data_IF_761238153101
#
_entry.id   IF_761238153101
#
_cell.length_a   1.000
_cell.length_b   1.000
_cell.length_c   1.000
_cell.angle_alpha   90.00
_cell.angle_beta   90.00
_cell.angle_gamma   90.00
#
_symmetry.space_group_name_H-M   'P 1'
#
loop_
_entity.id
_entity.type
_entity.pdbx_description
1 polymer ?
#
# COMPACT_ATOMS: atom_id res chain seq x y z
N UNK A 1 -22.47 -15.89 -11.31
CA UNK A 1 -21.99 -16.76 -10.67
C UNK A 1 -23.45 -16.62 -9.34
N UNK A 2 -23.66 -18.18 -9.32
CA UNK A 2 -25.12 -18.13 -8.81
C UNK A 2 -24.79 -18.15 -7.18
N UNK A 3 -25.86 -17.16 -6.63
CA UNK A 3 -26.26 -16.90 -5.25
C UNK A 3 -26.49 -18.37 -4.93
N UNK A 4 -26.03 -19.42 -3.71
CA UNK A 4 -26.18 -20.32 -3.48
C UNK A 4 -27.24 -19.83 -1.84
N UNK A 5 -28.13 -19.92 -2.45
CA UNK A 5 -29.32 -19.00 -0.97
C UNK A 5 -29.65 -20.58 -0.42
N UNK A 6 -29.21 -20.52 1.20
CA UNK A 6 -29.29 -21.29 1.70
C UNK A 6 -30.65 -22.56 1.69
N UNK A 7 -30.74 -23.05 0.70
CA UNK A 7 -32.51 -24.49 0.89
C UNK A 7 -31.64 -25.03 2.29
N UNK A 8 -32.21 -25.25 3.19
CA UNK A 8 -32.10 -25.77 4.39
C UNK A 8 -31.58 -27.37 3.88
N UNK A 9 -30.71 -28.06 4.15
CA UNK A 9 -30.91 -29.31 3.81
C UNK A 9 -32.14 -29.97 5.30
N UNK A 10 -32.99 -30.88 4.34
CA UNK A 10 -33.79 -31.45 5.11
C UNK A 10 -33.67 -31.99 6.39
N UNK A 11 -34.01 -31.69 7.76
CA UNK A 11 -33.48 -31.44 8.87
C UNK A 11 -33.02 -30.80 9.48
N UNK A 12 -32.41 -29.21 8.73
CA UNK A 12 -31.69 -27.83 9.24
C UNK A 12 -32.43 -27.29 10.05
N UNK A 13 -32.26 -27.34 11.31
CA UNK A 13 -33.11 -25.95 12.52
C UNK A 13 -33.16 -24.95 12.01
N UNK A 14 -34.46 -24.65 11.60
CA UNK A 14 -35.03 -23.08 10.98
C UNK A 14 -34.44 -22.48 11.95
N UNK A 15 -33.69 -21.35 11.96
CA UNK A 15 -32.95 -20.08 12.46
C UNK A 15 -33.81 -19.28 12.29
N UNK A 16 -34.24 -18.54 13.57
CA UNK A 16 -35.07 -17.70 13.94
C UNK A 16 -34.37 -16.37 13.08
N UNK A 17 -35.27 -15.62 12.98
CA UNK A 17 -34.91 -14.21 12.07
C UNK A 17 -34.08 -13.37 12.52
N UNK A 18 -34.42 -13.46 14.08
CA UNK A 18 -33.47 -12.39 13.96
C UNK A 18 -31.59 -13.46 13.96
N UNK A 19 -31.43 -14.24 14.61
CA UNK A 19 -30.44 -15.38 14.05
C UNK A 19 -29.83 -14.98 12.72
N UNK A 20 -30.94 -14.93 11.70
CA UNK A 20 -30.31 -15.04 10.24
C UNK A 20 -30.14 -13.55 10.15
N UNK A 21 -30.11 -12.54 10.40
CA UNK A 21 -29.99 -11.10 10.31
C UNK A 21 -28.87 -11.24 10.75
N UNK A 22 -28.34 -11.56 11.77
CA UNK A 22 -27.06 -11.55 12.77
C UNK A 22 -26.26 -11.90 11.66
N UNK A 23 -26.43 -13.25 11.37
CA UNK A 23 -25.26 -14.35 10.41
C UNK A 23 -25.25 -13.37 9.30
N UNK A 24 -25.96 -12.85 8.66
CA UNK A 24 -26.38 -11.98 7.33
C UNK A 24 -25.31 -10.45 7.51
N UNK A 25 -25.63 -9.69 8.46
CA UNK A 25 -24.51 -8.68 9.10
C UNK A 25 -23.36 -9.06 9.70
N UNK A 26 -22.64 -10.23 10.47
CA UNK A 26 -21.53 -10.53 10.29
C UNK A 26 -20.96 -10.72 9.01
N UNK A 27 -21.49 -11.68 8.08
CA UNK A 27 -21.18 -11.98 6.52
C UNK A 27 -20.86 -11.02 6.01
N UNK A 28 -21.63 -9.49 6.14
CA UNK A 28 -21.75 -8.23 5.64
C UNK A 28 -20.39 -7.52 6.06
N UNK A 29 -20.38 -7.81 6.88
CA UNK A 29 -18.48 -6.89 8.13
C UNK A 29 -17.33 -8.19 7.68
N UNK A 30 -17.98 -9.60 7.40
CA UNK A 30 -16.67 -9.93 7.02
C UNK A 30 -15.61 -9.73 5.88
N UNK A 31 -14.52 -9.12 5.98
CA UNK A 31 -13.74 -8.39 4.90
C UNK A 31 -12.66 -9.05 4.92
N UNK A 32 -11.84 -10.44 4.41
CA UNK A 32 -10.91 -11.51 3.92
C UNK A 32 -9.69 -10.58 3.70
N UNK A 33 -8.33 -10.45 5.51
CA UNK A 33 -7.63 -9.25 4.76
C UNK A 33 -7.30 -8.32 6.15
N UNK A 34 -6.39 -7.30 5.72
CA UNK A 34 -6.01 -6.49 6.73
C UNK A 34 -6.67 -4.94 6.26
N UNK A 35 -7.68 -4.58 6.45
CA UNK A 35 -7.78 -3.20 6.26
C UNK A 35 -7.85 -2.28 7.48
N UNK A 36 -7.95 -0.87 7.32
CA UNK A 36 -7.74 0.16 8.18
C UNK A 36 -8.71 0.08 9.68
N UNK A 37 -9.85 -0.79 9.33
CA UNK A 37 -10.73 -1.24 10.61
C UNK A 37 -10.96 -2.45 11.05
N UNK A 38 -10.48 -3.33 10.37
CA UNK A 38 -10.59 -4.68 10.16
C UNK A 38 -9.71 -5.50 10.00
N UNK A 39 -8.69 -6.04 10.55
CA UNK A 39 -7.57 -6.41 10.90
C UNK A 39 -7.75 -8.03 11.66
N UNK A 40 -7.42 -9.01 10.83
CA UNK A 40 -7.32 -10.65 11.18
C UNK A 40 -5.95 -11.23 12.14
N UNK A 41 -4.83 -10.22 11.58
CA UNK A 41 -3.65 -10.78 11.59
C UNK A 41 -3.41 -9.86 13.12
N UNK A 42 -4.07 -8.86 13.46
CA UNK A 42 -3.75 -8.45 14.93
C UNK A 42 -4.24 -6.88 15.35
N UNK A 43 -4.22 -5.88 16.13
CA UNK A 43 -4.69 -4.97 15.87
C UNK A 43 -4.65 -3.84 15.16
N UNK A 44 -5.63 -3.26 14.89
CA UNK A 44 -5.93 -2.43 13.74
C UNK A 44 -5.11 -1.53 13.56
N UNK A 45 -4.97 -0.73 14.75
CA UNK A 45 -3.33 0.25 14.89
C UNK A 45 -2.47 -0.27 14.25
N UNK A 46 -1.70 -1.75 14.21
CA UNK A 46 -0.52 -1.94 13.36
C UNK A 46 -1.02 -2.01 11.68
N UNK A 47 -2.00 -2.25 10.86
CA UNK A 47 -2.41 -2.01 9.36
C UNK A 47 -2.07 -0.12 9.25
N UNK A 48 -2.88 -0.06 10.11
CA UNK A 48 -3.00 1.54 9.76
C UNK A 48 -1.25 2.45 9.99
N UNK A 49 -0.62 1.64 10.65
CA UNK A 49 0.41 2.48 10.86
C UNK A 49 1.70 1.83 9.71
N UNK A 50 1.37 0.31 9.36
CA UNK A 50 2.05 -0.46 7.95
C UNK A 50 1.87 0.36 6.62
N UNK A 51 0.20 1.16 6.39
CA UNK A 51 -0.24 1.67 4.91
C UNK A 51 0.17 2.88 4.95
N UNK A 52 0.27 3.92 6.27
CA UNK A 52 0.61 5.01 6.12
C UNK A 52 2.10 5.20 6.17
N UNK A 53 3.01 4.59 6.75
CA UNK A 53 4.44 4.13 6.59
C UNK A 53 4.63 4.18 5.22
N UNK A 54 4.46 3.03 4.33
CA UNK A 54 4.62 2.22 3.23
C UNK A 54 4.02 3.37 2.15
N UNK A 55 2.71 3.94 2.38
CA UNK A 55 1.88 4.28 1.38
C UNK A 55 2.83 6.21 1.20
N UNK A 56 3.00 6.38 2.49
CA UNK A 56 4.07 8.14 2.15
C UNK A 56 5.26 7.76 1.62
N UNK A 57 5.96 6.29 1.72
CA UNK A 57 7.54 6.14 1.81
C UNK A 57 6.97 5.89 -0.05
N UNK A 58 6.11 5.01 -0.58
CA UNK A 58 5.82 4.92 -2.01
C UNK A 58 5.92 6.26 -3.03
N UNK A 59 4.32 7.17 -1.86
CA UNK A 59 4.50 8.48 -2.81
C UNK A 59 5.74 9.42 -2.90
N UNK A 60 7.04 9.30 -1.88
CA UNK A 60 8.17 9.66 -1.94
C UNK A 60 8.97 9.18 -3.19
N UNK A 61 9.35 8.08 -3.32
CA UNK A 61 9.87 7.43 -4.00
C UNK A 61 9.33 7.83 -5.85
N UNK A 62 8.20 7.89 -5.50
CA UNK A 62 7.25 7.76 -6.80
C UNK A 62 7.61 9.64 -7.47
N UNK A 63 7.49 10.29 -6.52
CA UNK A 63 7.75 11.47 -6.62
C UNK A 63 9.31 12.08 -7.18
N UNK A 64 10.29 11.24 -6.73
CA UNK A 64 11.41 10.79 -6.73
C UNK A 64 11.81 10.57 -7.93
N UNK A 65 11.10 9.38 -8.35
CA UNK A 65 11.21 8.90 -9.85
C UNK A 65 11.17 9.98 -11.32
N UNK A 66 9.89 11.00 -10.61
CA UNK A 66 9.52 11.82 -11.82
C UNK A 66 10.71 12.83 -11.83
N UNK A 67 11.39 13.15 -10.66
CA UNK A 67 12.15 14.59 -10.69
C UNK A 67 13.79 13.72 -11.36
N UNK A 68 13.93 12.04 -11.22
CA UNK A 68 14.91 11.47 -11.89
C UNK A 68 14.54 11.50 -13.58
N UNK A 69 13.74 11.39 -13.97
CA UNK A 69 12.94 11.31 -15.51
C UNK A 69 13.29 12.71 -16.17
N UNK A 70 12.67 13.47 -15.14
CA UNK A 70 12.88 15.37 -15.89
C UNK A 70 14.38 15.51 -16.01
N UNK A 71 15.41 15.18 -15.10
CA UNK A 71 16.54 14.86 -15.34
C UNK A 71 17.59 14.58 -16.55
N UNK A 72 17.09 13.05 -16.09
CA UNK A 72 17.58 12.65 -17.68
C UNK A 72 16.97 12.85 -18.82
N UNK A 73 15.91 13.53 -19.25
CA UNK A 73 14.99 14.15 -20.60
C UNK A 73 15.91 15.66 -20.33
N UNK A 74 16.27 16.20 -19.26
CA UNK A 74 17.10 17.64 -19.18
C UNK A 74 18.77 17.02 -19.83
N UNK A 75 19.65 15.72 -19.24
CA UNK A 75 20.71 15.22 -19.88
C UNK A 75 20.54 14.77 -21.38
N UNK A 76 19.42 14.11 -22.21
CA UNK A 76 19.33 13.90 -23.27
C UNK A 76 18.93 15.21 -24.28
N UNK A 77 18.35 16.15 -23.87
CA UNK A 77 18.35 17.28 -24.48
C UNK A 77 19.87 18.06 -24.51
N UNK A 78 20.98 17.89 -24.46
CA UNK A 78 22.21 18.23 -24.25
C UNK A 78 21.97 19.93 -23.32
N UNK A 79 21.20 19.93 -22.47
CA UNK A 79 20.86 21.42 -22.18
C UNK A 79 22.11 21.22 -20.77
N UNK A 80 22.45 20.45 -20.50
CA UNK A 80 23.55 20.26 -19.39
C UNK A 80 25.04 20.32 -19.92
N UNK A 81 25.18 20.02 -21.19
CA UNK A 81 26.61 20.71 -21.69
C UNK A 81 26.49 22.29 -22.13
N UNK A 82 25.29 22.75 -22.61
CA UNK A 82 25.36 24.24 -22.64
C UNK A 82 25.45 25.09 -21.92
N UNK A 83 25.03 24.48 -20.05
CA UNK A 83 25.07 25.09 -19.25
C UNK A 83 26.62 24.91 -18.36
N UNK A 84 27.13 24.13 -19.05
CA UNK A 84 28.79 23.94 -18.25
C UNK A 84 29.04 23.31 -16.58
N UNK A 85 27.58 22.49 -16.30
CA UNK A 85 28.06 22.14 -14.85
C UNK A 85 26.86 20.79 -14.29
N UNK A 86 27.53 19.40 -14.58
CA UNK A 86 26.98 18.95 -14.00
C UNK A 86 26.26 18.47 -12.74
N UNK A 87 26.70 19.49 -11.83
CA UNK A 87 26.12 19.47 -10.27
C UNK A 87 24.36 18.98 -10.12
N UNK A 88 22.95 19.44 -11.50
CA UNK A 88 22.21 19.05 -11.12
C UNK A 88 21.57 17.63 -11.23
N UNK A 89 22.92 16.91 -12.06
CA UNK A 89 22.44 15.34 -12.08
C UNK A 89 23.42 14.81 -10.65
N UNK A 90 24.06 15.68 -10.10
CA UNK A 90 25.08 14.93 -8.90
C UNK A 90 23.95 15.36 -7.59
N UNK A 91 23.82 16.59 -7.49
CA UNK A 91 22.50 16.43 -6.80
C UNK A 91 21.22 15.60 -6.85
N UNK A 92 20.66 15.33 -7.67
CA UNK A 92 19.28 14.62 -7.77
C UNK A 92 19.47 13.06 -7.63
N UNK A 93 20.86 12.59 -8.06
CA UNK A 93 21.66 11.23 -7.96
C UNK A 93 21.46 11.19 -6.28
N UNK A 94 21.62 12.15 -5.64
CA UNK A 94 22.25 12.23 -4.03
C UNK A 94 21.09 11.89 -3.50
N UNK A 95 20.08 13.28 -3.95
CA UNK A 95 18.71 13.16 -3.65
C UNK A 95 17.68 11.65 -3.72
N UNK A 96 18.13 10.90 -4.83
CA UNK A 96 17.70 9.72 -4.91
C UNK A 96 17.93 8.14 -4.04
N UNK A 97 19.41 8.43 -3.90
CA UNK A 97 20.39 7.82 -2.48
C UNK A 97 19.73 7.73 -1.97
N UNK A 98 19.73 9.14 -1.22
CA UNK A 98 18.85 9.43 -0.07
C UNK A 98 17.71 8.97 0.63
N UNK A 99 16.79 8.80 -0.66
CA UNK A 99 15.60 8.00 -0.44
C UNK A 99 15.41 6.56 -0.48
N UNK A 100 16.51 6.05 -1.38
CA UNK A 100 16.95 4.63 -0.94
C UNK A 100 17.37 4.04 0.09
N UNK A 101 18.23 5.04 0.94
CA UNK A 101 18.93 4.86 2.24
C UNK A 101 17.30 4.57 3.29
N UNK A 102 16.60 5.53 3.03
CA UNK A 102 15.47 5.42 3.84
C UNK A 102 14.60 4.26 3.85
N UNK A 103 14.44 3.76 2.39
CA UNK A 103 13.82 2.70 2.03
C UNK A 103 14.27 1.60 2.98
N UNK A 104 15.41 1.27 2.70
CA UNK A 104 15.81 0.15 3.21
C UNK A 104 15.82 0.36 5.18
N UNK A 105 16.12 1.21 5.46
CA UNK A 105 15.74 1.35 7.03
C UNK A 105 14.29 0.58 7.31
N UNK A 106 12.97 1.13 6.64
CA UNK A 106 11.73 1.40 6.85
C UNK A 106 11.68 -0.65 6.53
N UNK A 107 12.11 -0.73 5.67
CA UNK A 107 11.74 -2.57 4.60
C UNK A 107 12.35 -3.01 5.89
N UNK A 108 13.26 -2.82 6.52
CA UNK A 108 14.41 -3.89 7.58
C UNK A 108 13.18 -3.22 9.16
N UNK A 109 12.72 -2.49 9.26
CA UNK A 109 11.81 -2.48 10.35
C UNK A 109 10.55 -3.08 10.37
N UNK A 110 9.98 -3.10 9.16
CA UNK A 110 8.56 -3.36 8.93
C UNK A 110 8.51 -5.22 8.10
N UNK A 111 9.43 -5.37 7.46
CA UNK A 111 9.71 -6.66 7.34
C UNK A 111 10.39 -7.85 7.70
N UNK A 112 11.68 -7.27 8.24
CA UNK A 112 12.51 -8.27 8.71
C UNK A 112 12.77 -8.22 10.17
N UNK A 113 12.04 -7.49 11.06
CA UNK A 113 12.00 -7.29 12.16
C UNK A 113 10.55 -7.37 12.89
#
# INVERSE_FOLDING_TARGET
>A
MEGHYLVPEEGAPHLDHAASLKLWEDRASYVDGANMTHNEYGPPQYANFFFFITGFHGFHVFSGVIINLIVLIMVIKGVLHRRGHYEMVEKAGLYWHFVDLVWVFVFTFFYLL
#
